data_IF_569255539948
#
_entry.id   IF_569255539948
#
_cell.length_a   1.000
_cell.length_b   1.000
_cell.length_c   1.000
_cell.angle_alpha   90.00
_cell.angle_beta   90.00
_cell.angle_gamma   90.00
#
_symmetry.space_group_name_H-M   'P 1'
#
loop_
_entity.id
_entity.type
_entity.pdbx_description
1 polymer ?
#
# COMPACT_ATOMS: atom_id res chain seq x y z
N UNK A 1 15.56 22.11 -2.12
CA UNK A 1 15.51 21.39 -0.77
C UNK A 1 16.77 20.10 -0.44
N UNK A 2 17.09 19.58 0.48
CA UNK A 2 17.91 18.72 0.02
C UNK A 2 17.14 17.53 1.27
N UNK A 3 16.40 16.28 0.78
CA UNK A 3 15.44 15.80 1.43
C UNK A 3 16.80 14.49 2.51
N UNK A 4 17.96 14.52 2.11
CA UNK A 4 18.76 13.70 2.64
C UNK A 4 19.05 14.65 4.23
N UNK A 5 18.87 15.78 4.04
CA UNK A 5 19.16 16.72 5.41
C UNK A 5 17.63 16.64 6.33
N UNK A 6 17.24 16.68 6.05
CA UNK A 6 15.96 17.24 6.35
C UNK A 6 15.47 15.55 7.71
N UNK A 7 15.38 15.88 9.01
CA UNK A 7 15.41 15.30 10.01
C UNK A 7 13.78 14.13 10.23
N UNK A 8 12.93 14.90 9.51
CA UNK A 8 11.64 14.73 9.33
C UNK A 8 10.68 14.87 8.72
N UNK A 9 10.04 14.37 7.58
CA UNK A 9 9.15 14.59 7.03
C UNK A 9 8.24 13.53 6.63
N UNK A 10 7.24 14.16 5.46
CA UNK A 10 5.98 13.39 4.55
C UNK A 10 5.61 13.47 3.31
N UNK A 11 6.29 12.04 2.41
CA UNK A 11 5.79 12.67 0.75
C UNK A 11 4.65 12.06 0.78
N UNK A 12 3.94 12.61 -0.66
CA UNK A 12 3.07 12.19 -1.50
C UNK A 12 2.66 12.52 -2.50
N UNK A 13 2.47 11.66 -4.09
CA UNK A 13 2.30 12.13 -4.82
C UNK A 13 1.06 12.28 -5.27
N UNK A 14 0.07 14.08 -5.30
CA UNK A 14 -1.05 14.04 -5.09
C UNK A 14 -1.55 13.79 -6.89
N UNK A 15 -2.73 13.15 -7.23
CA UNK A 15 -3.12 13.71 -8.60
C UNK A 15 -2.88 14.75 -9.26
N UNK A 16 -3.84 15.65 -8.69
CA UNK A 16 -3.97 17.01 -8.78
C UNK A 16 -2.82 18.07 -8.70
N UNK A 17 -1.92 17.69 -7.64
CA UNK A 17 -1.12 18.54 -6.88
C UNK A 17 -0.03 18.15 -7.26
N UNK A 18 0.73 17.15 -8.05
CA UNK A 18 2.08 16.69 -7.82
C UNK A 18 2.44 16.14 -6.65
N UNK A 19 4.06 16.36 -6.74
CA UNK A 19 4.58 16.09 -5.44
C UNK A 19 4.64 16.93 -4.65
N UNK A 20 3.86 16.38 -3.24
CA UNK A 20 3.92 17.30 -1.82
C UNK A 20 5.65 16.83 -0.72
N UNK A 21 5.71 17.79 -0.38
CA UNK A 21 6.79 17.39 0.51
C UNK A 21 6.15 17.93 1.90
N UNK A 22 5.72 16.89 2.87
CA UNK A 22 5.97 18.27 4.63
C UNK A 22 7.13 18.15 4.92
N UNK A 23 7.64 18.97 5.84
CA UNK A 23 8.60 18.94 6.49
C UNK A 23 8.37 19.16 7.95
N UNK A 24 8.86 18.78 9.39
CA UNK A 24 8.64 19.13 10.29
C UNK A 24 9.30 20.08 11.03
N UNK A 25 9.35 20.79 12.28
CA UNK A 25 8.53 19.82 13.00
C UNK A 25 7.01 19.26 12.85
N UNK A 26 6.79 18.13 12.89
CA UNK A 26 4.94 17.75 12.71
C UNK A 26 4.06 18.35 14.47
N UNK A 27 3.34 18.61 13.97
CA UNK A 27 2.22 18.60 15.06
C UNK A 27 0.80 17.06 15.08
N UNK A 28 1.04 16.12 15.69
CA UNK A 28 0.12 15.02 15.93
C UNK A 28 -0.99 14.97 16.36
N UNK A 29 -2.09 14.68 15.93
CA UNK A 29 -3.67 15.02 16.24
C UNK A 29 -4.26 13.67 16.06
N UNK A 30 -5.39 13.42 16.69
CA UNK A 30 -6.15 12.33 16.77
C UNK A 30 -6.89 12.54 15.45
N UNK A 31 -7.84 13.76 15.22
CA UNK A 31 -8.58 14.46 14.63
C UNK A 31 -7.89 15.32 13.67
N UNK A 32 -8.31 15.38 12.23
CA UNK A 32 -7.82 16.44 11.33
C UNK A 32 -7.88 17.42 11.46
N UNK A 33 -6.81 18.61 11.09
CA UNK A 33 -7.07 20.22 11.48
C UNK A 33 -8.14 20.96 10.77
N UNK A 34 -8.76 21.88 11.65
CA UNK A 34 -9.86 22.43 10.49
C UNK A 34 -9.83 23.20 9.46
N UNK A 35 -8.22 23.49 8.93
CA UNK A 35 -7.71 24.18 7.56
C UNK A 35 -5.81 23.78 7.68
N UNK A 36 -5.62 23.80 6.35
CA UNK A 36 -4.48 23.41 6.07
C UNK A 36 -3.83 21.90 5.85
N UNK A 37 -3.21 21.67 5.69
CA UNK A 37 -2.21 20.44 4.87
C UNK A 37 -2.21 19.40 6.18
N UNK A 38 -2.40 18.23 5.91
CA UNK A 38 -2.50 17.45 7.05
C UNK A 38 -2.11 15.66 6.13
N UNK A 39 -0.94 14.75 6.92
CA UNK A 39 -0.77 13.47 6.22
C UNK A 39 -1.24 12.82 7.08
N UNK A 40 -2.19 11.83 6.83
CA UNK A 40 -2.69 10.63 7.76
C UNK A 40 -1.71 9.43 7.32
N UNK A 41 -1.36 9.09 9.01
CA UNK A 41 -0.52 7.87 8.51
C UNK A 41 -0.67 6.76 9.80
N UNK A 42 -1.27 6.31 10.02
CA UNK A 42 -1.25 5.20 10.32
C UNK A 42 -1.06 3.87 10.40
N UNK A 43 -1.40 2.93 11.19
CA UNK A 43 -1.11 1.45 11.18
C UNK A 43 -1.82 0.61 10.04
N UNK A 44 -1.94 -0.49 9.86
CA UNK A 44 -2.58 -1.70 9.46
C UNK A 44 -3.79 -1.74 10.15
N UNK A 45 -3.65 -1.55 11.74
CA UNK A 45 -4.95 -1.92 12.40
C UNK A 45 -5.57 -0.61 12.53
N UNK A 46 -5.25 0.50 11.82
CA UNK A 46 -5.74 1.88 12.37
C UNK A 46 -5.87 2.29 14.02
N UNK A 47 -5.17 1.48 14.81
CA UNK A 47 -4.29 2.23 16.26
C UNK A 47 -3.37 2.73 16.78
N UNK A 48 -3.00 4.06 15.77
CA UNK A 48 -2.31 4.81 15.86
C UNK A 48 -3.26 6.31 16.62
N UNK A 49 -3.35 6.40 18.08
CA UNK A 49 -4.10 7.33 18.95
C UNK A 49 -4.00 8.38 17.83
N UNK A 50 -3.00 9.18 17.74
CA UNK A 50 -2.95 10.67 16.26
C UNK A 50 -1.94 10.27 15.08
N UNK A 51 -3.05 9.54 14.11
CA UNK A 51 -2.89 9.38 13.11
C UNK A 51 -2.51 10.73 11.91
N UNK A 52 -3.00 11.86 12.40
CA UNK A 52 -2.87 13.15 11.91
C UNK A 52 -1.34 13.51 11.81
N UNK A 53 -0.82 13.86 10.96
CA UNK A 53 0.53 14.62 11.19
C UNK A 53 0.41 15.75 9.98
N UNK A 54 0.67 16.94 11.21
CA UNK A 54 -0.01 18.16 10.61
C UNK A 54 1.67 18.89 10.34
N UNK A 55 2.03 19.12 9.02
CA UNK A 55 3.90 19.87 8.99
C UNK A 55 4.14 21.23 9.38
N UNK A 56 4.95 21.23 9.98
CA UNK A 56 5.66 23.25 9.76
C UNK A 56 5.33 23.63 8.69
N UNK A 57 5.68 22.91 7.67
CA UNK A 57 5.48 23.63 5.94
C UNK A 57 5.25 22.21 4.66
N UNK A 58 4.94 23.06 4.01
CA UNK A 58 4.63 22.52 2.89
C UNK A 58 5.08 22.89 1.46
N UNK A 59 5.54 21.65 0.67
CA UNK A 59 6.61 22.19 -0.52
C UNK A 59 5.86 21.29 -1.70
N UNK A 60 5.46 22.33 -2.77
CA UNK A 60 5.13 21.27 -4.23
C UNK A 60 6.84 21.06 -4.79
N UNK A 61 7.03 19.83 -4.84
CA UNK A 61 8.33 19.17 -5.28
C UNK A 61 7.88 19.43 -7.24
N UNK A 62 9.21 19.69 -8.32
CA UNK A 62 9.10 19.49 -9.28
C UNK A 62 8.45 17.81 -9.89
N UNK A 63 7.92 17.91 -10.71
CA UNK A 63 7.10 16.38 -11.07
C UNK A 63 8.61 15.82 -12.06
N UNK A 64 9.95 16.51 -12.83
CA UNK A 64 10.63 15.98 -13.24
C UNK A 64 11.89 15.23 -12.31
N UNK A 65 11.66 14.63 -11.73
CA UNK A 65 12.75 14.12 -10.91
C UNK A 65 13.90 14.26 -11.37
N UNK A 66 15.41 14.62 -10.74
CA UNK A 66 16.69 14.40 -11.16
C UNK A 66 16.87 12.73 -10.90
N UNK A 67 17.85 12.41 -12.13
CA UNK A 67 18.10 10.73 -12.12
C UNK A 67 18.37 10.46 -10.80
N UNK A 68 17.42 8.93 -10.24
CA UNK A 68 17.94 8.59 -9.11
C UNK A 68 19.50 8.96 -8.79
N UNK A 69 20.10 8.99 -7.50
CA UNK A 69 21.12 8.59 -7.04
C UNK A 69 21.90 7.18 -7.06
N UNK A 70 22.87 7.27 -7.15
CA UNK A 70 23.93 5.75 -6.84
C UNK A 70 22.77 4.85 -6.44
N UNK A 71 23.04 3.72 -6.48
CA UNK A 71 22.42 2.50 -5.67
C UNK A 71 23.30 2.18 -4.94
N UNK A 72 22.58 2.44 -3.35
CA UNK A 72 22.98 2.11 -1.99
C UNK A 72 23.23 0.58 -2.14
N UNK A 73 24.82 0.20 -1.83
CA UNK A 73 25.14 -1.22 -1.18
C UNK A 73 24.18 -1.65 -0.14
N UNK A 74 23.66 -2.88 -0.26
CA UNK A 74 22.28 -3.29 0.50
C UNK A 74 22.50 -4.90 0.57
N UNK A 75 22.68 -5.21 1.99
CA UNK A 75 23.11 -6.87 2.22
C UNK A 75 21.93 -7.19 2.68
N UNK A 76 21.59 -8.17 1.70
CA UNK A 76 20.06 -8.48 2.23
C UNK A 76 20.15 -9.96 2.61
N UNK A 77 19.10 -10.43 3.76
CA UNK A 77 19.35 -12.14 4.17
C UNK A 77 18.49 -12.60 3.35
N UNK A 78 18.31 -13.57 2.90
CA UNK A 78 18.07 -14.86 2.64
C UNK A 78 16.52 -14.77 3.42
N UNK A 79 15.19 -14.80 2.90
CA UNK A 79 14.17 -15.16 3.40
C UNK A 79 13.98 -16.34 4.10
N UNK A 80 13.49 -17.31 5.05
CA UNK A 80 13.21 -18.47 5.12
C UNK A 80 11.92 -18.43 4.93
N UNK A 81 11.01 -19.31 4.63
CA UNK A 81 10.27 -20.13 4.19
C UNK A 81 8.89 -20.47 5.19
N UNK A 82 10.39 -20.88 6.55
CA UNK A 82 9.24 -21.81 7.60
C UNK A 82 8.18 -20.97 8.05
N UNK A 83 8.36 -19.93 8.76
CA UNK A 83 7.37 -18.90 9.18
C UNK A 83 5.89 -18.90 8.69
N UNK A 84 6.55 -18.48 7.01
CA UNK A 84 5.42 -18.44 5.93
C UNK A 84 4.57 -19.72 5.69
N UNK A 85 5.53 -20.95 6.27
CA UNK A 85 4.79 -22.33 5.38
C UNK A 85 3.61 -22.81 6.72
N UNK A 86 4.13 -22.40 8.13
CA UNK A 86 3.38 -22.68 8.87
C UNK A 86 1.96 -21.81 9.23
N UNK A 87 1.67 -20.51 8.95
CA UNK A 87 1.03 -19.76 8.28
C UNK A 87 0.22 -19.85 7.25
N UNK A 88 1.04 -20.44 6.45
CA UNK A 88 0.08 -21.01 5.08
C UNK A 88 -0.99 -22.46 5.59
N UNK A 89 0.06 -23.73 6.31
CA UNK A 89 -0.91 -24.18 6.63
C UNK A 89 -2.15 -23.89 7.37
N UNK A 90 -1.87 -23.48 8.35
CA UNK A 90 -3.21 -22.70 9.43
C UNK A 90 -4.33 -22.12 7.90
N UNK A 91 -3.59 -21.12 7.29
CA UNK A 91 -4.63 -20.37 6.46
C UNK A 91 -5.65 -21.65 5.54
N UNK A 92 -4.86 -23.00 5.30
CA UNK A 92 -5.71 -23.82 4.43
C UNK A 92 -6.34 -24.72 5.06
N UNK A 93 -5.80 -24.75 6.55
CA UNK A 93 -7.06 -25.64 7.59
C UNK A 93 -8.43 -24.94 7.49
N UNK A 94 -8.17 -23.52 7.51
CA UNK A 94 -9.17 -22.72 7.96
C UNK A 94 -10.18 -22.33 6.48
N UNK A 95 -9.76 -22.47 5.62
CA UNK A 95 -10.01 -21.94 4.67
C UNK A 95 -10.92 -23.88 4.07
N UNK A 96 -10.19 -24.90 4.15
CA UNK A 96 -10.78 -26.07 4.19
C UNK A 96 -12.27 -26.57 5.08
N UNK A 97 -11.50 -25.47 6.25
CA UNK A 97 -13.01 -25.90 7.20
C UNK A 97 -14.46 -24.78 6.97
N UNK A 98 -13.85 -23.93 6.06
CA UNK A 98 -14.84 -23.30 5.16
C UNK A 98 -15.10 -21.61 6.29
N UNK A 99 -14.49 -21.65 6.95
CA UNK A 99 -13.98 -20.26 7.49
C UNK A 99 -13.38 -19.16 7.03
N UNK A 100 -12.35 -19.70 6.12
CA UNK A 100 -12.00 -18.41 5.37
C UNK A 100 -11.82 -18.76 4.16
N UNK A 101 -12.34 -17.77 3.38
CA UNK A 101 -12.31 -17.76 1.52
C UNK A 101 -11.36 -17.25 0.98
N UNK A 102 -10.10 -16.07 1.61
CA UNK A 102 -8.99 -15.63 1.13
C UNK A 102 -8.30 -15.06 2.80
N UNK A 103 -7.26 -14.82 2.03
CA UNK A 103 -6.50 -13.96 3.35
C UNK A 103 -4.90 -13.86 2.63
N UNK A 104 -4.53 -12.44 3.00
CA UNK A 104 -3.25 -11.98 2.45
C UNK A 104 -2.38 -12.19 3.46
N UNK A 105 -1.37 -12.57 3.78
CA UNK A 105 -0.46 -12.86 4.75
C UNK A 105 0.91 -11.94 3.71
N UNK A 106 1.65 -11.29 4.66
CA UNK A 106 2.80 -9.95 4.36
C UNK A 106 4.09 -11.13 4.98
N UNK A 107 4.91 -11.06 4.48
CA UNK A 107 6.21 -11.69 5.11
C UNK A 107 7.40 -10.18 4.40
N UNK A 108 8.50 -10.07 5.59
CA UNK A 108 9.44 -8.68 4.89
C UNK A 108 10.74 -10.14 5.01
N UNK A 109 12.03 -9.40 3.80
CA UNK A 109 12.96 -9.83 4.03
C UNK A 109 13.69 -8.66 4.66
N UNK A 110 14.77 -9.16 5.50
CA UNK A 110 15.68 -8.02 5.77
C UNK A 110 16.93 -7.62 4.90
N UNK A 111 17.31 -6.38 5.60
CA UNK A 111 18.54 -6.22 4.56
C UNK A 111 19.24 -5.09 5.90
N UNK A 112 20.44 -4.80 5.32
CA UNK A 112 20.94 -3.75 5.78
C UNK A 112 21.80 -3.00 4.96
N UNK A 113 21.96 -1.87 4.95
CA UNK A 113 22.58 -0.55 4.48
C UNK A 113 23.56 -0.42 4.84
N UNK A 114 24.97 -0.27 3.86
CA UNK A 114 26.03 -0.12 4.18
C UNK A 114 26.52 1.46 3.99
N UNK A 115 27.38 1.76 4.68
CA UNK A 115 27.96 3.18 5.01
C UNK A 115 28.68 2.89 3.62
N UNK A 116 28.67 4.44 3.00
CA UNK A 116 28.35 5.99 3.70
C UNK A 116 26.42 5.92 3.39
N UNK A 117 26.07 5.18 2.78
CA UNK A 117 24.96 5.15 2.21
C UNK A 117 23.42 5.41 3.77
N UNK A 118 22.37 6.15 3.17
CA UNK A 118 21.25 6.08 4.33
C UNK A 118 19.87 5.65 3.57
N UNK A 119 18.98 5.23 4.68
CA UNK A 119 17.78 4.32 4.08
C UNK A 119 17.25 6.08 3.47
N UNK A 120 17.45 7.55 3.51
CA UNK A 120 16.48 8.58 3.04
C UNK A 120 17.12 8.69 1.89
N UNK A 121 18.06 8.24 0.70
CA UNK A 121 18.02 8.09 -0.60
C UNK A 121 17.35 7.39 -1.22
N UNK A 122 16.32 6.20 -0.35
CA UNK A 122 15.08 5.32 -0.93
C UNK A 122 14.27 6.13 -1.52
N UNK A 123 14.04 7.35 -0.45
CA UNK A 123 12.78 8.62 -0.82
C UNK A 123 13.41 8.90 -2.33
N UNK A 124 14.64 9.50 -2.58
CA UNK A 124 15.02 9.96 -4.21
C UNK A 124 14.83 9.15 -5.13
N UNK A 125 14.73 7.64 -4.48
CA UNK A 125 14.28 6.88 -5.65
C UNK A 125 13.00 6.69 -6.01
N UNK A 126 12.24 6.51 -4.98
CA UNK A 126 11.00 6.32 -4.90
C UNK A 126 9.99 8.13 -5.94
N UNK A 127 10.73 9.17 -5.76
CA UNK A 127 10.01 10.06 -6.41
C UNK A 127 10.77 9.76 -8.28
N UNK A 128 11.88 9.04 -8.30
CA UNK A 128 12.13 9.15 -9.80
C UNK A 128 11.80 7.72 -10.53
N UNK A 129 10.31 7.49 -9.89
CA UNK A 129 9.78 6.25 -10.31
C UNK A 129 9.05 6.80 -11.40
N UNK A 130 8.16 5.81 -12.31
CA UNK A 130 7.52 6.32 -13.55
C UNK A 130 6.09 7.12 -12.81
N UNK A 131 5.96 7.81 -13.91
CA UNK A 131 4.56 8.29 -13.29
C UNK A 131 3.08 7.59 -13.23
N UNK A 132 3.18 6.60 -13.82
CA UNK A 132 2.06 6.06 -13.08
C UNK A 132 1.79 5.42 -12.05
N UNK A 133 2.75 5.50 -11.25
CA UNK A 133 2.78 4.71 -9.64
C UNK A 133 2.94 6.34 -8.75
N UNK A 134 2.45 6.14 -7.61
CA UNK A 134 1.83 7.37 -6.32
C UNK A 134 3.11 6.94 -5.49
N UNK A 135 4.77 8.09 -5.74
CA UNK A 135 6.07 7.65 -4.43
C UNK A 135 5.14 8.62 -3.20
N UNK A 136 5.37 7.50 -2.01
CA UNK A 136 5.01 8.08 -0.82
C UNK A 136 6.10 8.01 0.62
N UNK A 137 5.87 8.48 1.19
CA UNK A 137 7.32 8.43 2.56
C UNK A 137 6.92 8.96 3.38
N UNK A 138 7.24 8.56 5.04
CA UNK A 138 7.58 9.13 6.23
C UNK A 138 8.47 8.82 6.84
N UNK A 139 9.14 9.95 7.29
CA UNK A 139 10.03 9.10 8.31
C UNK A 139 10.61 10.35 9.04
N UNK A 140 11.25 9.65 10.31
CA UNK A 140 11.99 10.48 11.40
C UNK A 140 13.24 10.38 11.40
N UNK A 141 14.26 10.83 12.29
CA UNK A 141 15.59 10.98 12.55
C UNK A 141 15.88 9.74 12.46
N UNK A 142 15.47 8.37 12.85
CA UNK A 142 16.09 7.29 13.20
C UNK A 142 15.13 6.18 12.49
N UNK A 143 13.84 6.50 11.74
CA UNK A 143 13.08 5.62 11.18
C UNK A 143 12.39 6.11 10.04
N UNK A 144 11.59 4.78 9.09
CA UNK A 144 10.79 5.60 8.21
C UNK A 144 10.22 4.68 7.14
N UNK A 145 9.76 4.81 6.30
CA UNK A 145 9.42 4.69 5.40
C UNK A 145 8.70 4.92 4.01
N UNK A 146 9.37 4.32 2.93
CA UNK A 146 9.22 4.71 1.83
C UNK A 146 8.48 3.70 0.81
N UNK A 147 7.40 4.16 -0.49
CA UNK A 147 6.96 3.16 -1.10
C UNK A 147 6.60 3.95 -2.32
N UNK A 148 6.48 2.95 -3.60
CA UNK A 148 6.08 3.54 -4.88
C UNK A 148 4.35 2.37 -5.11
N UNK A 149 3.44 3.28 -4.72
CA UNK A 149 2.19 2.26 -4.84
C UNK A 149 1.68 2.69 -6.27
N UNK A 150 0.63 1.53 -6.82
CA UNK A 150 -0.44 2.15 -7.79
C UNK A 150 -1.56 1.98 -7.56
N UNK A 151 -1.62 1.84 -5.78
CA UNK A 151 -3.28 1.27 -5.42
C UNK A 151 -3.46 2.94 -4.43
N UNK A 152 -4.55 3.04 -5.29
CA UNK A 152 -5.33 4.35 -4.08
C UNK A 152 -6.43 3.75 -3.72
N UNK A 153 -6.80 3.68 -1.89
CA UNK A 153 -7.64 3.22 -0.87
C UNK A 153 -9.03 4.42 -1.50
N UNK A 154 -8.58 5.75 -1.94
CA UNK A 154 -9.81 6.15 -1.99
C UNK A 154 -9.54 8.31 -2.39
N UNK A 155 -10.00 8.55 -3.11
CA UNK A 155 -9.96 10.40 -3.30
C UNK A 155 -11.44 10.85 -3.03
N UNK A 156 -11.54 11.53 -2.09
CA UNK A 156 -13.08 12.18 -1.99
C UNK A 156 -12.46 13.81 -1.97
N UNK A 157 -13.74 14.20 -2.44
CA UNK A 157 -13.87 16.01 -3.15
C UNK A 157 -15.11 15.78 -2.12
N UNK A 158 -15.61 16.67 -0.79
CA UNK A 158 -16.57 16.73 -0.30
C UNK A 158 -17.77 15.33 -0.02
N UNK A 159 -18.80 15.66 -1.41
CA UNK A 159 -19.40 14.29 -1.31
C UNK A 159 -19.43 12.81 -2.14
N UNK A 160 -18.19 13.27 -3.10
CA UNK A 160 -17.65 12.45 -3.80
C UNK A 160 -16.81 12.03 -3.64
N UNK A 161 -16.53 10.25 -4.25
CA UNK A 161 -15.70 9.33 -3.55
C UNK A 161 -15.20 8.17 -4.39
N UNK A 162 -14.06 8.56 -5.23
CA UNK A 162 -13.52 7.75 -6.20
C UNK A 162 -12.11 6.73 -5.75
N UNK A 163 -12.70 5.30 -5.98
CA UNK A 163 -11.77 4.25 -5.90
C UNK A 163 -11.33 3.46 -6.60
N UNK A 164 -10.65 2.34 -6.69
CA UNK A 164 -10.27 1.52 -7.09
C UNK A 164 -10.42 -0.47 -6.61
N UNK A 165 -10.86 -1.10 -7.48
CA UNK A 165 -10.26 -2.49 -7.27
C UNK A 165 -9.31 -2.89 -7.92
N UNK A 166 -7.80 -3.01 -7.35
CA UNK A 166 -6.80 -3.81 -8.23
C UNK A 166 -6.62 -4.57 -7.68
N UNK A 167 -7.01 -6.29 -8.68
CA UNK A 167 -6.21 -7.08 -8.06
C UNK A 167 -6.31 -7.96 -9.32
N UNK A 168 -5.72 -9.68 -9.71
CA UNK A 168 -4.91 -10.50 -10.79
C UNK A 168 -3.86 -9.73 -11.38
N UNK A 169 -3.14 -10.72 -11.31
CA UNK A 169 -1.31 -10.19 -11.65
C UNK A 169 -0.89 -11.34 -12.55
N UNK A 170 -0.16 -10.72 -13.78
CA UNK A 170 0.24 -11.23 -15.00
C UNK A 170 1.82 -10.32 -15.17
N UNK A 171 2.40 -11.19 -15.99
CA UNK A 171 3.47 -10.28 -16.81
C UNK A 171 3.16 -9.80 -17.79
N UNK A 172 3.29 -8.57 -18.63
CA UNK A 172 3.02 -8.05 -19.26
C UNK A 172 3.23 -8.75 -20.78
N UNK A 173 3.96 -9.86 -21.05
CA UNK A 173 3.94 -11.00 -21.56
C UNK A 173 3.00 -11.77 -22.31
N UNK A 174 2.65 -12.04 -21.20
CA UNK A 174 1.12 -12.89 -20.92
C UNK A 174 0.15 -12.38 -20.83
N UNK A 175 0.11 -10.84 -21.10
CA UNK A 175 -1.33 -10.39 -21.11
C UNK A 175 -2.88 -10.80 -21.93
N UNK A 176 -2.32 -11.48 -23.32
CA UNK A 176 -2.70 -12.44 -24.09
C UNK A 176 -4.04 -13.17 -23.16
N UNK A 177 -2.83 -14.20 -22.65
CA UNK A 177 -3.89 -15.63 -21.48
C UNK A 177 -4.54 -14.80 -20.35
N UNK A 178 -3.49 -13.98 -19.67
CA UNK A 178 -4.56 -12.90 -18.27
C UNK A 178 -5.77 -12.84 -18.75
N UNK A 179 -5.83 -11.85 -19.72
CA UNK A 179 -7.43 -11.49 -19.95
C UNK A 179 -8.37 -12.18 -20.00
N UNK A 180 -8.02 -13.64 -20.49
CA UNK A 180 -9.27 -14.62 -19.94
C UNK A 180 -9.22 -15.74 -19.15
N UNK A 181 -8.29 -15.71 -18.39
CA UNK A 181 -7.90 -15.94 -16.94
C UNK A 181 -9.18 -16.37 -16.25
N UNK A 182 -9.85 -17.16 -16.11
CA UNK A 182 -10.95 -17.36 -14.86
C UNK A 182 -10.77 -17.31 -13.45
N UNK A 183 -9.53 -17.45 -13.19
CA UNK A 183 -9.27 -17.44 -11.77
C UNK A 183 -8.66 -16.11 -11.74
N UNK A 184 -7.81 -15.13 -12.40
CA UNK A 184 -7.58 -13.91 -12.18
C UNK A 184 -8.91 -13.03 -12.17
N UNK A 185 -9.77 -13.13 -12.96
CA UNK A 185 -10.87 -12.64 -13.64
C UNK A 185 -12.22 -12.58 -11.80
N UNK A 186 -11.72 -14.00 -11.51
CA UNK A 186 -12.99 -14.01 -10.89
C UNK A 186 -12.31 -13.53 -8.82
N UNK A 187 -11.07 -13.53 -9.10
CA UNK A 187 -10.67 -12.58 -7.73
C UNK A 187 -10.38 -11.08 -8.09
N UNK A 188 -10.48 -10.98 -9.05
CA UNK A 188 -10.64 -9.34 -9.33
C UNK A 188 -12.14 -8.78 -8.97
N UNK A 189 -13.38 -9.56 -9.49
CA UNK A 189 -14.09 -9.69 -9.10
C UNK A 189 -14.84 -9.35 -7.84
N UNK A 190 -14.28 -10.61 -6.67
CA UNK A 190 -14.43 -10.42 -5.33
C UNK A 190 -14.08 -9.13 -5.58
N UNK A 191 -12.82 -8.69 -5.22
CA UNK A 191 -12.53 -7.23 -5.15
C UNK A 191 -13.21 -6.30 -5.22
N UNK A 192 -13.84 -6.04 -6.38
CA UNK A 192 -14.66 -4.99 -7.18
C UNK A 192 -16.19 -4.89 -6.42
N UNK A 193 -16.77 -6.59 -6.53
CA UNK A 193 -18.15 -6.30 -5.60
C UNK A 193 -18.33 -6.55 -4.48
N UNK A 194 -16.87 -6.56 -3.39
CA UNK A 194 -16.86 -5.91 -2.22
C UNK A 194 -16.41 -4.75 -2.03
N UNK A 195 -15.64 -4.32 -2.77
CA UNK A 195 -15.92 -2.39 -2.72
C UNK A 195 -17.14 -1.91 -2.73
N UNK A 196 -18.24 -2.51 -4.07
CA UNK A 196 -19.03 -1.64 -4.40
C UNK A 196 -20.59 -2.13 -3.23
N UNK A 197 -20.65 -3.34 -2.64
CA UNK A 197 -21.34 -3.76 -1.65
C UNK A 197 -21.70 -3.05 -0.52
N UNK A 198 -20.38 -2.62 0.07
CA UNK A 198 -19.71 -1.70 0.95
C UNK A 198 -20.45 -0.33 0.62
N UNK A 199 -20.20 0.28 -0.34
CA UNK A 199 -20.00 1.75 -1.12
C UNK A 199 -22.01 1.89 -1.29
N UNK A 200 -22.22 1.19 -1.90
CA UNK A 200 -23.91 0.85 -2.13
C UNK A 200 -24.89 1.57 -0.99
N UNK A 201 -24.57 1.21 0.26
CA UNK A 201 -25.68 1.93 1.18
C UNK A 201 -25.56 3.19 1.39
N UNK A 202 -24.55 3.94 0.81
CA UNK A 202 -24.05 5.43 1.17
C UNK A 202 -24.87 6.33 -0.08
N UNK A 203 -25.39 5.79 -1.22
CA UNK A 203 -25.71 6.87 -2.43
C UNK A 203 -25.27 5.87 -3.50
N UNK A 204 -25.59 6.61 -4.56
CA UNK A 204 -25.05 6.36 -6.38
C UNK A 204 -23.69 5.54 -6.47
N UNK A 205 -23.79 4.66 -6.52
CA UNK A 205 -22.34 3.77 -7.09
C UNK A 205 -22.42 4.04 -8.73
N UNK A 206 -21.16 4.56 -9.50
CA UNK A 206 -21.07 4.08 -10.76
C UNK A 206 -20.19 2.81 -10.92
N UNK A 207 -19.38 2.11 -11.72
CA UNK A 207 -18.49 1.23 -11.87
C UNK A 207 -18.17 0.95 -13.28
N UNK A 208 -16.80 1.08 -13.83
CA UNK A 208 -16.11 0.91 -15.03
C UNK A 208 -15.92 -0.37 -15.44
N UNK A 209 -16.19 -1.02 -16.83
CA UNK A 209 -15.72 -2.48 -17.13
C UNK A 209 -14.32 -2.16 -16.71
N UNK A 210 -13.62 -3.52 -16.13
CA UNK A 210 -12.69 -3.98 -15.93
C UNK A 210 -11.97 -3.63 -17.29
N UNK A 211 -10.35 -3.45 -16.86
CA UNK A 211 -9.66 -3.42 -18.05
C UNK A 211 -8.20 -3.53 -17.26
N UNK A 212 -7.07 -3.80 -18.47
CA UNK A 212 -5.64 -3.86 -17.75
C UNK A 212 -4.74 -2.48 -17.27
N UNK A 213 -4.58 -2.28 -16.34
CA UNK A 213 -3.49 -1.38 -15.92
C UNK A 213 -1.95 -1.89 -16.13
N UNK A 214 -1.49 -1.74 -17.10
CA UNK A 214 -0.10 -2.12 -17.26
C UNK A 214 1.35 -1.19 -16.37
N UNK A 215 1.85 -1.31 -15.45
CA UNK A 215 2.99 -0.95 -14.06
C UNK A 215 4.03 -0.96 -14.78
N UNK A 216 4.40 -1.50 -15.83
CA UNK A 216 5.97 -1.82 -16.77
C UNK A 216 6.86 -3.24 -16.39
N UNK A 217 6.26 -3.95 -15.07
CA UNK A 217 6.85 -4.88 -14.41
C UNK A 217 5.87 -5.93 -14.52
N UNK A 218 4.63 -5.43 -13.96
CA UNK A 218 3.51 -6.29 -13.89
C UNK A 218 2.27 -5.61 -14.46
N UNK A 219 1.17 -6.50 -14.70
CA UNK A 219 0.02 -5.69 -15.06
C UNK A 219 -1.58 -6.42 -13.89
N UNK A 220 -1.68 -5.77 -14.38
CA UNK A 220 -3.11 -5.85 -13.22
C UNK A 220 -4.46 -5.32 -13.91
N UNK A 221 -5.86 -6.88 -13.40
CA UNK A 221 -7.20 -5.71 -13.87
C UNK A 221 -6.96 -4.86 -12.48
N UNK A 222 -7.81 -3.94 -13.57
CA UNK A 222 -8.36 -2.54 -12.41
C UNK A 222 -9.60 -2.16 -12.93
N UNK A 223 -10.58 -2.02 -12.15
CA UNK A 223 -12.15 -1.16 -12.20
C UNK A 223 -11.89 -0.04 -11.05
N UNK A 224 -12.33 1.18 -11.67
CA UNK A 224 -12.79 2.20 -10.72
C UNK A 224 -14.36 2.34 -10.45
N UNK A 225 -14.61 2.86 -9.23
CA UNK A 225 -15.74 3.01 -9.00
C UNK A 225 -15.74 4.81 -8.11
N UNK A 226 -16.57 4.93 -8.33
CA UNK A 226 -17.29 6.34 -7.84
C UNK A 226 -18.44 6.49 -7.40
N UNK A 227 -18.54 6.75 -6.29
CA UNK A 227 -19.84 7.20 -5.17
C UNK A 227 -20.50 8.68 -4.68
N UNK A 228 -21.49 9.00 -5.66
CA UNK A 228 -21.82 9.98 -5.07
C UNK A 228 -23.06 9.61 -3.76
N UNK A 229 -22.07 10.29 -3.05
CA UNK A 229 -23.17 10.06 -1.65
C UNK A 229 -23.80 11.07 -1.11
N UNK A 230 -25.16 10.29 -0.70
CA UNK A 230 -26.16 11.21 0.31
C UNK A 230 -25.75 12.01 0.90
N UNK A 231 -24.88 12.09 2.00
CA UNK A 231 -24.60 12.67 2.69
C UNK A 231 -22.96 12.85 3.15
N UNK A 232 -22.44 13.73 3.89
CA UNK A 232 -20.82 14.30 3.89
C UNK A 232 -20.82 13.15 5.15
N UNK A 233 -19.40 12.64 4.97
CA UNK A 233 -18.82 12.15 5.67
C UNK A 233 -17.25 12.04 6.07
N UNK A 234 -17.01 11.32 7.29
CA UNK A 234 -15.12 11.93 7.20
C UNK A 234 -14.24 11.16 6.51
N UNK A 235 -13.11 11.25 6.18
CA UNK A 235 -11.89 10.82 5.57
C UNK A 235 -11.78 9.44 6.71
N UNK A 236 -12.09 9.16 8.08
CA UNK A 236 -11.74 8.62 8.67
C UNK A 236 -12.91 7.23 8.67
N UNK A 237 -14.28 8.15 8.00
CA UNK A 237 -15.51 7.23 8.12
C UNK A 237 -15.42 6.01 7.13
N UNK A 238 -14.32 6.39 5.76
CA UNK A 238 -14.51 5.84 4.84
C UNK A 238 -12.89 5.07 4.63
N UNK A 239 -11.74 5.50 5.50
CA UNK A 239 -10.64 4.78 5.79
C UNK A 239 -11.13 3.36 6.68
N UNK A 240 -11.93 3.21 7.53
CA UNK A 240 -12.66 2.66 8.15
C UNK A 240 -13.74 0.96 7.66
N UNK A 241 -14.32 2.37 6.43
CA UNK A 241 -15.34 1.24 5.51
C UNK A 241 -14.46 0.36 4.36
N UNK A 242 -13.68 0.83 4.14
CA UNK A 242 -12.74 0.52 2.89
C UNK A 242 -11.35 -0.14 3.19
N UNK A 243 -10.68 -0.09 4.01
CA UNK A 243 -9.20 -0.79 5.06
C UNK A 243 -9.81 -1.76 5.81
N UNK A 244 -8.94 -2.88 5.76
CA UNK A 244 -8.37 -3.74 4.04
C UNK A 244 -9.51 -3.86 3.85
N UNK A 245 -8.83 -3.58 1.89
CA UNK A 245 -9.41 -4.12 1.11
C UNK A 245 -9.43 -5.72 1.19
N UNK A 246 -10.40 -6.25 0.33
CA UNK A 246 -10.32 -7.50 -0.03
C UNK A 246 -8.92 -7.55 -1.03
N UNK A 247 -7.95 -7.23 -1.31
CA UNK A 247 -6.52 -7.21 -2.02
C UNK A 247 -5.67 -7.60 -0.64
N UNK A 248 -5.89 -6.69 0.66
CA UNK A 248 -4.73 -7.19 1.29
C UNK A 248 -5.52 -7.79 2.72
N UNK A 249 -7.07 -7.79 3.00
CA UNK A 249 -7.47 -8.02 4.06
C UNK A 249 -7.96 -9.95 4.06
N UNK A 250 -8.58 -10.43 5.03
CA UNK A 250 -9.38 -11.24 4.91
C UNK A 250 -10.56 -11.54 4.30
N UNK A 251 -11.20 -12.42 3.61
CA UNK A 251 -12.71 -13.04 3.40
C UNK A 251 -13.22 -14.26 3.73
N UNK A 252 -14.42 -13.83 4.54
CA UNK A 252 -14.77 -12.58 5.23
C UNK A 252 -14.56 -11.92 5.65
N UNK A 253 -14.83 -11.02 5.85
CA UNK A 253 -14.32 -9.67 6.68
C UNK A 253 -14.55 -9.33 7.85
N UNK A 254 -14.38 -10.16 9.08
CA UNK A 254 -14.87 -10.22 10.48
C UNK A 254 -14.43 -9.74 10.78
N UNK A 255 -14.15 -9.26 12.46
CA UNK A 255 -13.54 -8.82 13.58
C UNK A 255 -12.77 -9.99 13.94
N UNK A 256 -13.21 -11.77 13.88
CA UNK A 256 -12.34 -13.01 13.83
C UNK A 256 -11.37 -12.54 13.06
N UNK A 257 -11.68 -12.97 12.04
CA UNK A 257 -10.40 -12.62 10.64
C UNK A 257 -9.59 -11.94 10.83
N UNK A 258 -9.83 -10.63 10.71
CA UNK A 258 -9.38 -9.30 11.06
C UNK A 258 -8.15 -9.47 12.27
N UNK A 259 -8.41 -9.94 13.16
CA UNK A 259 -8.13 -10.32 14.07
C UNK A 259 -6.56 -12.02 14.03
N UNK A 260 -7.33 -12.53 13.36
CA UNK A 260 -6.24 -13.44 12.92
C UNK A 260 -5.15 -13.09 12.28
N UNK A 261 -5.88 -12.32 10.87
CA UNK A 261 -4.53 -11.28 10.10
C UNK A 261 -3.70 -11.16 10.63
N UNK A 262 -4.18 -10.72 11.37
CA UNK A 262 -3.40 -9.68 12.52
C UNK A 262 -2.32 -10.12 13.79
N UNK A 263 -2.43 -11.28 14.08
CA UNK A 263 -1.62 -12.56 14.40
C UNK A 263 -0.59 -13.42 13.61
N UNK A 264 -0.91 -13.73 12.78
CA UNK A 264 -0.27 -13.80 11.48
C UNK A 264 0.76 -13.10 10.73
N UNK A 265 0.37 -11.57 10.90
CA UNK A 265 1.29 -10.48 9.99
C UNK A 265 2.15 -10.57 11.58
N UNK A 266 1.99 -10.49 12.82
CA UNK A 266 3.18 -10.07 13.73
C UNK A 266 3.56 -11.03 13.86
N UNK A 267 3.46 -12.42 13.65
CA UNK A 267 4.61 -13.59 13.61
C UNK A 267 5.31 -13.68 12.73
N UNK A 268 4.77 -12.97 10.98
CA UNK A 268 5.58 -13.44 10.29
C UNK A 268 6.22 -12.04 10.41
N UNK A 269 6.42 -10.69 11.62
CA UNK A 269 7.33 -9.67 11.68
C UNK A 269 6.87 -8.70 10.44
N UNK A 270 5.66 -8.44 10.07
CA UNK A 270 5.47 -7.68 9.05
C UNK A 270 5.28 -6.43 9.33
N UNK A 271 5.83 -5.30 8.59
CA UNK A 271 6.32 -3.99 9.12
C UNK A 271 4.76 -3.38 9.41
N UNK A 272 4.52 -2.60 10.69
CA UNK A 272 3.06 -1.79 11.10
C UNK A 272 2.60 -1.08 10.13
N UNK A 273 2.97 -0.43 9.32
CA UNK A 273 2.89 0.22 8.09
C UNK A 273 2.21 -0.37 6.43
N UNK A 274 2.92 -1.30 6.66
CA UNK A 274 2.69 -2.39 5.37
C UNK A 274 1.22 -3.03 4.84
N UNK A 275 0.76 -1.86 3.65
CA UNK A 275 -0.43 -1.76 3.65
C UNK A 275 -1.48 -1.05 4.43
N UNK A 276 -1.30 0.00 5.25
CA UNK A 276 -2.17 0.70 5.80
C UNK A 276 -2.43 2.04 5.13
N UNK A 277 -3.40 2.70 5.48
CA UNK A 277 -3.87 3.87 5.05
C UNK A 277 -2.68 4.72 4.58
N UNK A 278 -2.39 5.77 3.60
CA UNK A 278 -1.77 6.72 3.66
C UNK A 278 -2.15 7.82 2.76
N UNK A 279 -2.35 9.09 3.64
CA UNK A 279 -3.35 9.65 2.81
C UNK A 279 -2.64 11.24 3.43
N UNK A 280 -3.25 12.37 2.29
CA UNK A 280 -3.07 13.41 2.28
C UNK A 280 -4.49 14.62 2.21
N UNK A 281 -4.48 15.48 3.29
CA UNK A 281 -5.86 16.32 3.24
C UNK A 281 -5.39 17.71 2.96
N UNK A 282 -5.75 18.52 2.46
CA UNK A 282 -5.86 20.10 2.44
C UNK A 282 -7.20 20.74 1.34
N UNK A 283 -8.03 21.49 2.42
CA UNK A 283 -8.79 22.63 2.28
C UNK A 283 -10.38 21.54 1.39
N UNK A 284 -10.50 20.35 2.53
CA UNK A 284 -11.36 19.50 1.86
C UNK A 284 -11.28 18.37 1.07
N UNK A 285 -10.27 18.08 0.19
CA UNK A 285 -9.62 17.49 -0.67
C UNK A 285 -9.02 16.43 0.18
N UNK A 286 -9.01 15.09 0.46
CA UNK A 286 -8.87 13.81 1.22
C UNK A 286 -8.28 12.96 0.09
N UNK A 287 -7.13 12.58 -0.12
CA UNK A 287 -6.50 11.41 -1.40
C UNK A 287 -5.61 10.60 -0.35
N UNK A 288 -6.35 9.19 -0.50
CA UNK A 288 -5.59 8.32 0.53
C UNK A 288 -4.90 7.08 -0.30
N UNK A 289 -3.36 6.62 -0.36
CA UNK A 289 -3.16 5.59 -1.09
C UNK A 289 -3.25 4.06 -0.01
N UNK A 290 -2.89 3.32 -0.39
CA UNK A 290 -2.88 1.75 0.01
C UNK A 290 -1.34 1.57 0.22
N UNK A 291 -0.16 1.48 1.55
CA UNK A 291 1.12 1.43 1.39
C UNK A 291 1.76 0.12 1.21
N UNK A 292 1.45 -0.01 0.29
CA UNK A 292 2.25 -1.50 -0.49
C UNK A 292 3.70 -0.64 -1.85
N UNK A 293 4.06 -1.96 -1.58
CA UNK A 293 5.61 -1.94 -2.65
C UNK A 293 6.76 -0.68 -1.73
N UNK A 294 7.18 -1.09 -0.39
CA UNK A 294 7.46 -0.24 0.35
C UNK A 294 8.51 -0.27 0.83
N UNK A 295 9.79 -0.39 1.14
CA UNK A 295 10.66 -0.18 2.05
C UNK A 295 10.53 0.53 3.08
N UNK A 296 11.05 0.11 4.61
CA UNK A 296 10.81 0.17 5.69
C UNK A 296 12.50 0.50 6.40
N UNK A 297 12.84 1.31 6.95
CA UNK A 297 14.16 1.29 7.99
C UNK A 297 13.84 1.34 9.59
N UNK A 298 14.77 1.11 9.91
CA UNK A 298 15.32 1.62 11.50
C UNK A 298 16.89 1.42 11.96
N UNK A 299 17.60 3.09 11.68
CA UNK A 299 19.01 2.98 11.27
C UNK A 299 19.14 1.97 10.06
N UNK A 300 20.29 1.73 9.96
CA UNK A 300 20.42 1.35 8.68
C UNK A 300 20.33 -0.36 8.45
N UNK A 301 19.25 -0.96 9.18
CA UNK A 301 18.38 -2.60 9.15
C UNK A 301 17.25 -1.43 8.43
N UNK A 302 17.32 -2.46 7.24
CA UNK A 302 16.04 -2.18 6.21
C UNK A 302 14.72 -3.64 6.16
N UNK A 303 13.77 -3.12 5.76
CA UNK A 303 12.82 -4.62 5.52
C UNK A 303 12.13 -4.19 4.26
N UNK A 304 12.03 -5.42 3.45
CA UNK A 304 11.21 -5.01 2.37
C UNK A 304 10.46 -5.76 2.41
N UNK A 305 8.92 -5.63 2.43
CA UNK A 305 7.58 -6.23 2.77
C UNK A 305 6.78 -6.60 1.43
N UNK A 306 6.44 -7.80 1.25
CA UNK A 306 5.45 -8.38 0.35
C UNK A 306 4.42 -9.29 0.72
N UNK A 307 3.16 -8.74 0.00
CA UNK A 307 2.04 -10.20 0.28
C UNK A 307 1.37 -10.97 -0.71
N UNK A 308 0.79 -11.99 -0.65
CA UNK A 308 0.48 -13.24 -1.68
C UNK A 308 -0.84 -13.40 -0.97
N UNK A 309 -2.44 -12.93 -1.82
CA UNK A 309 -3.99 -13.71 -1.92
C UNK A 309 -3.65 -15.38 -1.78
N UNK A 310 -3.61 -15.83 -0.29
CA UNK A 310 -3.51 -17.21 -0.70
C UNK A 310 -5.66 -17.50 -0.05
N UNK A 311 -5.67 -18.70 -1.46
CA UNK A 311 -6.64 -19.10 -1.91
C UNK A 311 -6.88 -20.79 -1.77
N UNK A 312 -8.16 -21.13 -1.94
CA UNK A 312 -8.47 -22.67 -1.92
C UNK A 312 -7.32 -23.76 -2.65
N UNK A 313 -7.63 -22.74 -3.76
CA UNK A 313 -6.05 -23.26 -5.13
C UNK A 313 -4.73 -22.52 -4.72
N UNK A 314 -4.52 -21.98 -3.62
CA UNK A 314 -3.07 -21.93 -3.38
C UNK A 314 -2.09 -23.30 -2.88
N UNK A 315 -0.76 -23.24 -3.59
CA UNK A 315 -0.03 -24.10 -3.25
C UNK A 315 1.43 -23.25 -2.33
N UNK A 316 1.91 -23.72 -1.34
CA UNK A 316 2.92 -23.24 -0.73
C UNK A 316 3.70 -22.65 -1.49
N UNK A 317 4.43 -23.51 -2.39
CA UNK A 317 5.44 -23.65 -3.78
C UNK A 317 5.31 -22.68 -4.72
N UNK A 318 4.20 -22.44 -5.14
CA UNK A 318 3.65 -21.27 -5.99
C UNK A 318 3.37 -19.19 -5.09
N UNK A 319 2.90 -19.34 -3.96
CA UNK A 319 2.58 -18.80 -3.31
C UNK A 319 4.19 -17.84 -3.21
N UNK A 320 5.14 -19.02 -2.42
CA UNK A 320 6.81 -18.52 -2.22
C UNK A 320 7.03 -17.47 -3.25
N UNK A 321 6.64 -18.29 -4.58
CA UNK A 321 7.57 -18.10 -5.73
C UNK A 321 6.86 -16.46 -6.24
N UNK A 322 5.68 -16.17 -6.32
CA UNK A 322 5.03 -15.32 -6.69
C UNK A 322 5.75 -13.79 -5.52
N UNK A 323 5.55 -13.94 -4.09
CA UNK A 323 6.04 -13.24 -2.79
C UNK A 323 7.72 -12.88 -3.50
N UNK A 324 8.91 -13.81 -3.90
CA UNK A 324 9.97 -13.72 -4.82
C UNK A 324 10.06 -12.60 -5.97
N UNK A 325 8.92 -12.75 -6.54
CA UNK A 325 8.20 -12.00 -7.73
C UNK A 325 8.07 -10.66 -7.71
N UNK A 326 7.55 -10.73 -6.43
CA UNK A 326 6.66 -9.04 -6.16
C UNK A 326 8.06 -8.61 -5.58
N UNK A 327 9.20 -8.83 -4.67
CA UNK A 327 10.29 -8.66 -3.84
C UNK A 327 11.30 -8.12 -5.09
N UNK A 328 11.32 -8.63 -5.95
CA UNK A 328 12.25 -8.05 -7.23
C UNK A 328 11.51 -7.33 -7.93
N UNK A 329 10.51 -7.34 -8.22
CA UNK A 329 9.82 -6.10 -8.98
C UNK A 329 9.96 -4.84 -7.61
N UNK A 330 9.52 -4.76 -6.86
CA UNK A 330 10.03 -3.88 -5.80
C UNK A 330 11.13 -3.59 -5.55
N UNK A 331 12.36 -4.37 -6.02
CA UNK A 331 13.55 -3.89 -6.27
C UNK A 331 13.99 -2.79 -6.95
N UNK A 332 13.15 -3.35 -8.43
CA UNK A 332 13.39 -2.75 -9.65
C UNK A 332 12.57 -1.42 -9.49
N UNK A 333 12.00 -1.23 -9.15
CA UNK A 333 10.77 0.49 -8.93
C UNK A 333 11.68 1.37 -8.46
N UNK A 334 12.42 0.98 -7.18
CA UNK A 334 13.53 1.58 -6.27
C UNK A 334 15.09 2.00 -6.81
N UNK A 335 15.27 1.40 -7.90
CA UNK A 335 16.52 0.81 -9.53
C UNK A 335 17.86 0.27 -8.11
N UNK A 336 17.16 -0.57 -7.08
CA UNK A 336 18.11 -1.78 -6.43
C UNK A 336 18.47 -2.89 -7.32
N UNK A 337 19.50 -3.37 -6.53
CA UNK A 337 20.56 -4.48 -7.49
C UNK A 337 19.43 -5.92 -6.50
#
# INVERSE_FOLDING_TARGET
MDIKTLTSGALIKHPSRGLLLGTGPFRESAEPPDSGPAFYIDTFRLDDPRPWKIPAALHALPAEGNPPPPAPEIRWAEPSPDAYAQVFAEMMEQIAAGQLMKSVPAIPQFGEMLLPHTPRELILRAISSSPSHYPYAWWTEREGFCGITPETLFHQQGRRLETMALAGTARPEDEGVFINDDKEIREHEIVAGSILSRLSPFGSVTRTARSVLNLGTLIHFVTYLTLESDEQHTPAHWIRLLHPTPALGSQPRTENTLAQLDDWRSRLRCPLHFGAPFGFLEDGDFFCLVGIRSLYWQGQRLALCTGGGVVASSTLTHEWRELKLKRDTVRRSFHLP
#
